data_IF_836571270100
#
_entry.id   IF_836571270100
#
_cell.length_a   1.000
_cell.length_b   1.000
_cell.length_c   1.000
_cell.angle_alpha   90.00
_cell.angle_beta   90.00
_cell.angle_gamma   90.00
#
_symmetry.space_group_name_H-M   'P 1'
#
loop_
_entity.id
_entity.type
_entity.pdbx_description
1 polymer ?
#
# COMPACT_ATOMS: atom_id res chain seq x y z
N UNK A 1 -1.96 14.72 45.53
CA UNK A 1 -2.37 15.79 43.85
C UNK A 1 -0.91 14.76 42.46
N UNK A 2 -0.01 14.88 43.43
CA UNK A 2 1.19 14.19 42.00
C UNK A 2 0.83 12.71 41.45
N UNK A 3 -0.22 11.57 42.08
CA UNK A 3 -0.33 10.88 41.70
C UNK A 3 -1.77 10.50 40.42
N UNK A 4 -2.22 11.47 40.87
CA UNK A 4 -3.88 11.66 39.76
C UNK A 4 -3.11 12.13 38.72
N UNK A 5 -2.36 13.15 38.48
CA UNK A 5 -1.07 13.76 37.33
C UNK A 5 -1.04 12.31 36.70
N UNK A 6 -0.32 11.93 37.30
CA UNK A 6 0.91 10.58 36.43
C UNK A 6 0.03 9.36 35.57
N UNK A 7 -1.08 9.12 36.42
CA UNK A 7 -1.57 8.34 35.89
C UNK A 7 -2.80 9.07 34.44
N UNK A 8 -3.24 10.34 34.93
CA UNK A 8 -3.47 11.09 33.65
C UNK A 8 -2.83 11.56 32.84
N UNK A 9 -1.76 11.67 32.57
CA UNK A 9 -0.62 11.70 31.51
C UNK A 9 -0.09 10.38 30.95
N UNK A 10 -0.37 8.93 32.01
CA UNK A 10 -0.35 7.77 30.91
C UNK A 10 -1.18 6.75 30.49
N UNK A 11 -2.17 7.46 30.67
CA UNK A 11 -3.65 7.39 30.15
C UNK A 11 -3.96 8.22 28.91
N UNK A 12 -3.32 9.53 28.43
CA UNK A 12 -3.32 10.07 28.11
C UNK A 12 -2.80 9.78 26.83
N UNK A 13 -1.24 8.80 26.86
CA UNK A 13 0.12 8.61 26.71
C UNK A 13 -0.34 7.07 26.00
N UNK A 14 -1.38 6.52 26.79
CA UNK A 14 -2.25 5.44 26.29
C UNK A 14 -2.92 5.28 25.07
N UNK A 15 -3.84 6.42 24.92
CA UNK A 15 -4.98 7.09 24.00
C UNK A 15 -4.25 7.48 22.70
N UNK A 16 -3.04 8.04 23.01
CA UNK A 16 -2.32 8.26 21.70
C UNK A 16 -2.05 7.34 20.58
N UNK A 17 -1.68 5.85 21.37
CA UNK A 17 -1.72 4.80 20.72
C UNK A 17 -2.21 3.81 20.37
N UNK A 18 -3.43 4.10 21.29
CA UNK A 18 -4.89 3.58 20.70
C UNK A 18 -5.72 4.37 19.13
N UNK A 19 -5.25 5.49 18.60
CA UNK A 19 -5.54 6.63 18.10
C UNK A 19 -4.97 6.25 16.62
N UNK A 20 -3.65 5.32 16.88
CA UNK A 20 -2.95 5.42 15.26
C UNK A 20 -4.17 4.79 14.37
N UNK A 21 -4.80 5.60 13.39
CA UNK A 21 -5.06 4.88 12.21
C UNK A 21 -4.53 5.41 11.31
N UNK A 22 -3.35 4.24 10.63
CA UNK A 22 -2.63 4.07 9.52
C UNK A 22 -3.74 4.42 7.96
N UNK A 23 -3.62 5.80 7.51
CA UNK A 23 -4.12 5.17 6.03
C UNK A 23 -3.15 5.36 5.20
N UNK A 24 -3.54 3.79 4.76
CA UNK A 24 -2.40 3.50 3.64
C UNK A 24 -3.47 3.13 1.83
N UNK A 25 -2.67 4.14 1.38
CA UNK A 25 -3.36 4.84 0.23
C UNK A 25 -2.38 5.20 -0.94
N UNK A 26 -3.08 5.59 -2.04
CA UNK A 26 -2.08 6.19 -3.23
C UNK A 26 -2.62 7.34 -3.61
N UNK A 27 -1.48 8.32 -2.98
CA UNK A 27 -2.35 9.97 -3.41
C UNK A 27 -1.60 10.62 -4.53
N UNK A 28 -1.99 11.66 -4.65
CA UNK A 28 -0.87 12.60 -5.66
C UNK A 28 0.88 13.05 -5.24
N UNK A 29 0.94 12.81 -4.11
CA UNK A 29 2.05 13.81 -2.93
C UNK A 29 2.90 11.87 -2.84
N UNK A 30 2.00 10.70 -2.56
CA UNK A 30 2.39 9.58 -2.48
C UNK A 30 2.15 8.55 -3.06
N UNK A 31 2.73 8.67 -4.15
CA UNK A 31 2.82 7.69 -5.59
C UNK A 31 2.88 6.47 -4.64
N UNK A 32 2.86 5.16 -5.63
CA UNK A 32 2.73 3.64 -5.49
C UNK A 32 4.25 2.97 -6.16
N UNK A 33 5.41 3.41 -5.16
CA UNK A 33 6.69 2.97 -6.24
C UNK A 33 6.77 1.22 -6.46
N UNK A 34 7.27 1.16 -7.44
CA UNK A 34 8.07 -0.76 -7.31
C UNK A 34 8.74 -0.87 -6.04
N UNK A 35 8.09 -2.27 -5.81
CA UNK A 35 8.75 -2.26 -4.30
C UNK A 35 7.84 -2.28 -3.13
N UNK A 36 7.07 -1.61 -3.49
CA UNK A 36 5.87 -1.07 -2.00
C UNK A 36 4.51 -2.08 -2.75
N UNK A 37 4.03 -2.21 -1.47
CA UNK A 37 2.29 -2.87 -1.65
C UNK A 37 1.13 -2.19 -0.85
N UNK A 38 -0.22 -2.21 -0.97
CA UNK A 38 -1.26 -1.55 -0.11
C UNK A 38 -1.73 -3.23 -0.29
N UNK A 39 -1.66 -3.25 1.40
CA UNK A 39 -2.46 -4.20 2.41
C UNK A 39 -3.92 -3.96 2.00
N UNK A 40 -4.89 -4.44 1.68
CA UNK A 40 -6.30 -4.70 2.00
C UNK A 40 -6.37 -4.64 4.00
N UNK A 41 -7.86 -4.07 4.28
CA UNK A 41 -7.35 -4.01 5.31
C UNK A 41 -7.80 -5.02 6.91
N UNK A 42 -8.12 -6.42 5.82
CA UNK A 42 -8.37 -7.69 6.33
C UNK A 42 -7.07 -8.84 6.15
N UNK A 43 -6.26 -7.76 5.60
CA UNK A 43 -4.79 -8.60 5.16
C UNK A 43 -5.19 -9.79 3.98
N UNK A 44 -6.18 -9.68 3.30
CA UNK A 44 -5.81 -10.97 2.14
C UNK A 44 -5.46 -10.71 0.93
N UNK A 45 -5.26 -9.53 0.44
CA UNK A 45 -5.03 -9.11 -0.66
C UNK A 45 -3.86 -8.03 -0.23
N UNK A 46 -3.14 -7.83 -1.26
CA UNK A 46 -1.77 -6.88 -1.59
C UNK A 46 -2.23 -6.61 -3.09
N UNK A 47 -1.93 -5.54 -3.48
CA UNK A 47 -2.12 -4.38 -4.50
C UNK A 47 -0.13 -3.98 -4.98
N UNK A 48 0.11 -4.37 -6.05
CA UNK A 48 1.33 -3.66 -6.44
C UNK A 48 1.72 -3.90 -7.55
N UNK A 49 3.35 -3.48 -8.21
CA UNK A 49 4.11 -4.13 -8.76
C UNK A 49 4.60 -5.31 -9.37
N UNK A 50 4.30 -6.15 -10.11
CA UNK A 50 5.08 -7.44 -10.72
C UNK A 50 5.60 -7.74 -11.23
N UNK A 51 6.81 -8.42 -11.86
CA UNK A 51 7.14 -9.15 -12.89
C UNK A 51 7.16 -10.45 -13.30
N UNK A 52 6.34 -11.18 -13.91
CA UNK A 52 5.71 -12.46 -14.68
C UNK A 52 7.48 -13.42 -15.06
N UNK A 53 8.26 -14.44 -14.21
CA UNK A 53 9.24 -14.88 -15.50
C UNK A 53 10.12 -14.65 -15.06
N UNK A 54 10.91 -13.26 -14.52
CA UNK A 54 12.10 -12.74 -14.58
C UNK A 54 12.07 -11.66 -15.66
N UNK A 55 11.13 -11.47 -16.24
CA UNK A 55 11.00 -10.49 -17.22
C UNK A 55 11.30 -8.96 -17.15
N UNK A 56 11.20 -8.33 -18.00
CA UNK A 56 11.55 -6.57 -17.70
C UNK A 56 10.08 -5.98 -17.72
N UNK A 57 9.11 -6.81 -18.00
CA UNK A 57 7.57 -6.08 -17.87
C UNK A 57 7.06 -6.14 -16.72
N UNK A 58 6.99 -5.15 -16.43
CA UNK A 58 6.29 -4.68 -14.83
C UNK A 58 4.31 -4.33 -15.03
N UNK A 59 3.77 -4.95 -14.26
CA UNK A 59 2.55 -4.54 -14.11
C UNK A 59 2.22 -4.46 -12.79
N UNK A 60 1.07 -3.94 -12.92
CA UNK A 60 0.32 -3.38 -11.66
C UNK A 60 -0.98 -4.44 -11.30
N UNK A 61 -1.13 -5.13 -9.83
CA UNK A 61 -1.91 -6.11 -10.27
C UNK A 61 -2.35 -6.30 -8.28
N UNK A 62 -2.87 -6.88 -8.59
CA UNK A 62 -3.88 -7.46 -7.01
C UNK A 62 -3.49 -9.42 -6.76
N UNK A 63 -3.27 -9.36 -5.67
CA UNK A 63 -2.60 -10.83 -5.43
C UNK A 63 -3.54 -11.31 -4.09
N UNK A 64 -3.08 -12.24 -4.36
CA UNK A 64 -3.26 -13.20 -2.37
C UNK A 64 -2.26 -13.17 -1.59
N UNK A 65 -1.56 -12.23 -0.10
CA UNK A 65 -0.84 -11.58 0.45
C UNK A 65 -0.22 -12.72 0.74
N UNK A 66 -0.52 -13.73 1.20
CA UNK A 66 0.08 -15.02 2.04
C UNK A 66 -0.40 -16.43 1.12
N UNK A 67 -0.27 -16.12 -0.32
CA UNK A 67 -0.33 -17.68 -0.97
C UNK A 67 1.42 -17.55 -1.43
N UNK A 68 1.70 -18.58 -1.63
CA UNK A 68 3.33 -18.86 -2.64
C UNK A 68 3.01 -19.90 -3.07
N UNK A 69 3.33 -20.53 -4.60
CA UNK A 69 3.76 -19.07 -5.42
C UNK A 69 2.31 -17.96 -5.16
N UNK A 70 2.80 -16.78 -5.75
CA UNK A 70 1.85 -15.43 -5.78
C UNK A 70 1.21 -15.98 -6.52
N UNK A 71 -0.31 -16.04 -6.11
CA UNK A 71 -1.79 -15.87 -7.32
C UNK A 71 -2.28 -14.67 -7.37
N UNK A 72 -1.87 -14.04 -8.63
CA UNK A 72 -2.48 -13.02 -8.50
C UNK A 72 -4.02 -13.47 -9.43
N UNK A 73 -4.92 -12.16 -8.52
CA UNK A 73 -6.36 -12.39 -9.13
C UNK A 73 -6.92 -11.07 -10.08
N UNK A 74 -6.05 -10.30 -10.05
CA UNK A 74 -6.67 -9.01 -11.02
C UNK A 74 -5.45 -8.24 -11.70
N UNK A 75 -4.99 -7.95 -13.01
CA UNK A 75 -3.97 -7.05 -13.60
C UNK A 75 -4.42 -5.65 -14.38
N UNK A 76 -3.88 -4.46 -14.19
CA UNK A 76 -3.99 -3.47 -14.30
C UNK A 76 -4.40 -3.36 -16.00
N UNK A 77 -2.42 -3.16 -16.41
CA UNK A 77 -2.16 -2.88 -17.34
C UNK A 77 -1.66 -4.55 -18.42
N UNK A 78 -2.79 -5.31 -18.43
CA UNK A 78 -2.22 -6.78 -18.71
C UNK A 78 -2.13 -6.20 -20.26
N UNK A 79 -2.48 -5.87 -20.79
CA UNK A 79 -2.14 -5.66 -22.77
C UNK A 79 -0.65 -4.63 -22.70
N UNK A 80 -0.97 -3.65 -21.87
CA UNK A 80 0.51 -2.42 -21.82
C UNK A 80 1.45 -2.52 -20.93
N UNK A 81 2.56 -3.23 -20.70
CA UNK A 81 3.31 -3.62 -19.61
C UNK A 81 4.30 -2.25 -19.67
N UNK A 82 4.60 -1.82 -18.92
CA UNK A 82 6.07 -0.70 -18.09
C UNK A 82 7.18 -1.54 -18.40
N UNK A 83 8.06 -1.11 -18.80
CA UNK A 83 9.48 -1.68 -18.51
C UNK A 83 10.37 -0.61 -17.78
N UNK A 84 10.23 0.61 -17.93
CA UNK A 84 10.49 1.68 -16.76
C UNK A 84 10.76 1.06 -15.26
N UNK A 85 11.71 0.52 -15.17
CA UNK A 85 12.08 0.35 -13.36
C UNK A 85 11.72 1.42 -12.45
N UNK A 86 11.71 3.03 -12.81
CA UNK A 86 11.07 4.20 -12.02
C UNK A 86 9.36 3.94 -12.43
N UNK A 87 9.03 3.60 -12.76
CA UNK A 87 7.30 3.74 -13.08
C UNK A 87 6.67 3.33 -11.41
N UNK A 88 5.74 4.29 -11.52
CA UNK A 88 5.29 4.71 -9.98
C UNK A 88 3.37 4.76 -10.38
N UNK A 89 2.73 4.21 -9.46
CA UNK A 89 1.12 4.50 -9.85
C UNK A 89 0.70 5.45 -8.94
N UNK A 90 -0.01 6.75 -9.58
CA UNK A 90 -0.15 7.83 -8.61
C UNK A 90 -1.70 8.01 -9.27
N UNK A 91 -2.25 9.10 -8.00
CA UNK A 91 -3.58 9.86 -8.92
C UNK A 91 -3.59 11.20 -9.13
N UNK A 92 -3.76 11.42 -10.53
CA UNK A 92 -3.82 12.76 -10.87
C UNK A 92 -4.29 13.70 -10.62
N UNK A 93 -3.99 15.03 -10.66
CA UNK A 93 -5.29 16.30 -9.86
C UNK A 93 -6.53 16.42 -10.38
N UNK A 94 -6.69 14.97 -11.30
CA UNK A 94 -8.11 15.35 -11.68
C UNK A 94 -8.98 13.82 -11.09
N UNK A 95 -8.56 13.22 -10.20
CA UNK A 95 -8.53 11.93 -9.59
C UNK A 95 -8.63 11.06 -10.31
N UNK A 96 -8.00 10.79 -11.69
CA UNK A 96 -7.81 9.67 -12.50
C UNK A 96 -6.28 8.81 -11.97
N UNK A 97 -6.33 7.93 -12.12
CA UNK A 97 -5.67 6.51 -11.85
C UNK A 97 -4.50 6.69 -12.83
N UNK A 98 -3.04 7.08 -12.48
CA UNK A 98 -2.17 6.90 -13.41
C UNK A 98 -0.94 6.15 -13.67
N UNK A 99 -0.60 4.92 -14.41
CA UNK A 99 0.62 4.19 -14.13
C UNK A 99 2.03 5.10 -15.54
#
# INVERSE_FOLDING_TARGET
>A
MRKKRIVFFASLLLFTIFLKFCFAGITTENPLSIGQTLSSPNGVYELGFFSPNNSQNLYVGIWFKDITPRTVVWVANRESPVTDPTARLTISSNGSLLL
#
